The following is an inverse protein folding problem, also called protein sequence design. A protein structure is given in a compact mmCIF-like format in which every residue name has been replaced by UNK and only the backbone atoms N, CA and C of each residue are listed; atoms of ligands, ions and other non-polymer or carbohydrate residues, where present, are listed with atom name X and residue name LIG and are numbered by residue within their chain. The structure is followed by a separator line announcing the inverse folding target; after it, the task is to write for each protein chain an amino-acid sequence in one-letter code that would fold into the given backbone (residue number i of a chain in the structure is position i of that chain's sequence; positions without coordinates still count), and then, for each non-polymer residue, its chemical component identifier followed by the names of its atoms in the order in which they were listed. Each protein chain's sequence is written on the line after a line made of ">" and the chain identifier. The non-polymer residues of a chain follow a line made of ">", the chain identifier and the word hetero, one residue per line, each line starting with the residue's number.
data_IF_847790209521
#
_entry.id   IF_847790209521
#
_cell.length_a   1.000
_cell.length_b   1.000
_cell.length_c   1.000
_cell.angle_alpha   90.00
_cell.angle_beta   90.00
_cell.angle_gamma   90.00
#
_symmetry.space_group_name_H-M   'P 1'
#
loop_
_entity.id
_entity.type
_entity.pdbx_description
1 polymer ?
#
# COMPACT_ATOMS: atom_id res chain seq x y z
N UNK A 1 5.95 -4.51 -30.51
CA UNK A 1 5.49 -3.36 -29.12
C UNK A 1 6.90 -2.52 -28.97
N UNK A 2 7.21 -1.27 -29.25
CA UNK A 2 7.90 -0.73 -28.79
C UNK A 2 8.48 -0.56 -26.98
N UNK A 3 9.24 -1.13 -26.80
CA UNK A 3 9.46 -0.67 -25.34
C UNK A 3 9.96 0.61 -24.88
N UNK A 4 8.95 1.03 -23.67
CA UNK A 4 8.98 2.29 -22.92
C UNK A 4 10.30 2.42 -22.60
N UNK A 5 10.39 3.70 -23.01
CA UNK A 5 12.11 4.36 -22.66
C UNK A 5 12.37 3.94 -20.93
N UNK A 6 13.62 3.54 -21.00
CA UNK A 6 14.12 3.54 -19.15
C UNK A 6 13.83 4.59 -18.43
N UNK A 7 13.57 5.88 -18.58
CA UNK A 7 13.33 7.18 -18.15
C UNK A 7 11.86 6.78 -17.80
N UNK A 8 10.92 6.27 -18.51
CA UNK A 8 9.76 6.10 -18.22
C UNK A 8 9.71 5.06 -17.64
N UNK A 9 9.63 3.92 -17.92
CA UNK A 9 10.45 2.62 -16.51
C UNK A 9 10.35 3.12 -14.92
N UNK A 10 11.50 3.95 -14.85
CA UNK A 10 11.75 4.20 -13.82
C UNK A 10 10.78 5.35 -13.07
N UNK A 11 10.20 6.02 -13.77
CA UNK A 11 9.47 6.95 -13.05
C UNK A 11 8.21 5.90 -13.05
N UNK A 12 7.37 5.06 -13.66
CA UNK A 12 6.49 4.87 -13.34
C UNK A 12 6.50 3.94 -12.17
N UNK A 13 7.90 2.80 -11.95
CA UNK A 13 7.83 2.07 -11.17
C UNK A 13 8.28 2.89 -9.82
N UNK A 14 9.07 4.08 -9.68
CA UNK A 14 8.97 4.96 -8.93
C UNK A 14 7.53 5.53 -8.18
N UNK A 15 6.64 5.52 -9.05
CA UNK A 15 5.40 5.78 -8.89
C UNK A 15 4.51 4.65 -7.78
N UNK A 16 4.57 3.66 -8.57
CA UNK A 16 4.32 2.34 -7.70
C UNK A 16 4.91 1.98 -6.55
N UNK A 17 6.33 1.91 -6.49
CA UNK A 17 6.85 1.81 -5.44
C UNK A 17 6.57 2.78 -4.27
N UNK A 18 6.29 3.81 -4.36
CA UNK A 18 5.54 5.57 -3.66
C UNK A 18 4.19 4.71 -3.44
N UNK A 19 3.03 4.50 -4.24
CA UNK A 19 2.14 4.41 -4.22
C UNK A 19 1.82 2.93 -2.91
N UNK A 20 2.55 1.43 -2.46
CA UNK A 20 3.26 0.50 -1.86
C UNK A 20 3.86 1.18 -0.51
N UNK A 21 4.26 2.63 -0.64
CA UNK A 21 5.28 3.29 1.02
C UNK A 21 4.26 3.51 1.90
N UNK A 22 3.13 4.10 1.15
CA UNK A 22 2.21 5.05 1.43
C UNK A 22 1.08 4.25 1.95
N UNK A 23 0.41 3.07 1.30
CA UNK A 23 -0.31 2.57 1.38
C UNK A 23 0.39 1.42 3.13
N UNK A 24 1.68 1.17 3.21
CA UNK A 24 2.26 0.06 4.36
C UNK A 24 2.45 1.71 5.63
N UNK A 25 2.24 2.83 5.04
CA UNK A 25 2.73 3.54 6.27
C UNK A 25 0.96 4.14 6.90
N UNK A 26 0.57 3.63 6.19
CA UNK A 26 -1.32 4.31 6.56
C UNK A 26 -1.38 2.75 7.46
N UNK A 27 -1.22 1.13 6.65
CA UNK A 27 -1.59 0.67 7.63
C UNK A 27 -1.04 0.46 9.10
N UNK A 28 0.26 0.78 9.14
CA UNK A 28 0.74 1.20 10.02
C UNK A 28 0.35 2.67 11.12
N UNK A 29 0.03 3.31 10.39
CA UNK A 29 -0.94 4.31 11.15
C UNK A 29 -2.34 3.86 12.09
N UNK A 30 -3.13 2.94 10.94
CA UNK A 30 -3.95 2.47 11.60
C UNK A 30 -4.05 1.42 12.94
N UNK A 31 -3.12 0.82 12.47
CA UNK A 31 -2.51 -0.26 13.44
C UNK A 31 -2.33 0.15 14.82
N UNK A 32 -1.91 1.56 14.66
CA UNK A 32 -1.71 2.47 16.10
C UNK A 32 -2.58 2.66 16.72
N UNK A 33 -3.30 3.22 15.92
CA UNK A 33 -4.97 3.58 16.48
C UNK A 33 -5.55 2.83 17.18
N UNK A 34 -5.87 1.96 16.20
CA UNK A 34 -6.11 0.43 16.70
C UNK A 34 -5.94 -0.01 18.45
N UNK A 35 -4.77 -0.25 18.45
CA UNK A 35 -3.69 -0.94 19.69
C UNK A 35 -4.52 0.22 20.82
N UNK A 36 -3.96 1.70 20.58
CA UNK A 36 -4.42 2.56 21.50
C UNK A 36 -6.01 2.73 21.46
N UNK A 37 -6.92 2.51 20.99
CA UNK A 37 -8.41 2.15 21.59
C UNK A 37 -8.63 1.06 21.68
N UNK A 38 -7.83 -0.29 21.52
CA UNK A 38 -8.24 -1.24 22.37
C UNK A 38 -7.96 -1.31 23.68
N UNK A 39 -6.76 -0.54 23.72
CA UNK A 39 -5.86 -0.40 25.25
C UNK A 39 -6.67 0.32 26.10
N UNK A 40 -7.48 1.70 25.55
CA UNK A 40 -8.48 2.23 25.92
C UNK A 40 -10.11 1.96 26.54
N UNK A 41 -10.02 0.62 26.20
CA UNK A 41 -11.62 -0.25 25.97
C UNK A 41 -12.52 0.68 25.28
N UNK A 42 -12.04 1.51 24.27
CA UNK A 42 -12.62 2.14 23.46
C UNK A 42 -13.44 1.35 22.37
N UNK A 43 -14.46 1.22 21.24
CA UNK A 43 -15.09 1.10 20.61
C UNK A 43 -14.61 0.94 19.37
N UNK A 44 -13.65 -0.54 19.07
CA UNK A 44 -12.64 -0.97 17.70
C UNK A 44 -13.43 -0.78 16.46
N UNK A 45 -14.88 -0.91 16.71
CA UNK A 45 -15.45 -1.22 15.32
C UNK A 45 -15.11 -0.98 14.00
N UNK A 46 -15.44 0.87 14.18
CA UNK A 46 -15.29 1.38 12.89
C UNK A 46 -13.50 1.89 12.52
N UNK A 47 -12.64 1.49 14.05
CA UNK A 47 -10.96 1.24 13.44
C UNK A 47 -11.28 0.33 13.19
N UNK A 48 -11.29 -0.78 13.23
CA UNK A 48 -11.16 -2.40 12.21
C UNK A 48 -11.79 -1.71 10.88
N UNK A 49 -12.70 -1.73 10.95
CA UNK A 49 -13.01 -1.50 9.48
C UNK A 49 -12.11 -0.76 8.51
N UNK A 50 -11.81 0.59 8.99
CA UNK A 50 -10.72 1.27 8.85
C UNK A 50 -9.43 0.84 8.33
N UNK A 51 -8.92 0.15 8.85
CA UNK A 51 -7.66 -0.55 9.20
C UNK A 51 -8.18 -1.94 7.78
N UNK A 52 -9.25 -2.70 7.94
CA UNK A 52 -9.26 -3.54 6.87
C UNK A 52 -9.11 -3.18 5.50
N UNK A 53 -9.87 -1.64 5.26
CA UNK A 53 -9.55 -1.37 3.52
C UNK A 53 -8.33 -0.81 3.42
N UNK A 54 -7.45 0.02 4.56
CA UNK A 54 -6.15 0.18 4.27
C UNK A 54 -5.39 -1.03 4.38
N UNK A 55 -5.22 -2.53 4.68
CA UNK A 55 -4.70 -3.46 4.21
C UNK A 55 -5.06 -3.96 2.60
N UNK A 56 -6.33 -3.84 2.75
CA UNK A 56 -6.54 -4.10 0.80
C UNK A 56 -5.88 -2.96 0.19
N UNK A 57 -6.03 -1.79 0.42
CA UNK A 57 -5.15 -0.97 -0.03
C UNK A 57 -4.02 -0.96 -0.52
N UNK A 58 -2.95 -1.44 0.30
CA UNK A 58 -1.72 -1.92 0.55
C UNK A 58 -1.20 -3.33 -0.08
N UNK A 59 -2.27 -3.90 -0.25
CA UNK A 59 -2.33 -5.58 -0.43
C UNK A 59 -2.49 -5.24 -2.21
N UNK A 60 -3.61 -4.13 -2.50
CA UNK A 60 -3.66 -3.95 -4.07
C UNK A 60 -2.85 -2.84 -4.65
N UNK A 61 -1.73 -1.96 -4.06
CA UNK A 61 -0.74 -1.57 -4.37
C UNK A 61 0.34 -2.32 -4.40
N UNK A 62 1.18 -3.44 -3.52
CA UNK A 62 1.53 -4.02 -3.90
C UNK A 62 1.30 -5.09 -4.91
N UNK A 63 0.50 -5.48 -5.70
CA UNK A 63 0.16 -6.73 -6.17
C UNK A 63 0.47 -5.81 -7.59
N UNK A 64 0.07 -4.54 -7.22
CA UNK A 64 0.10 -4.05 -8.98
C UNK A 64 1.53 -3.42 -9.64
N UNK A 65 2.43 -3.27 -8.46
CA UNK A 65 4.05 -3.12 -7.96
C UNK A 65 4.88 -4.17 -8.29
N UNK A 66 4.23 -5.09 -7.93
CA UNK A 66 4.80 -6.95 -8.30
C UNK A 66 4.87 -7.42 -9.59
N UNK A 67 3.27 -6.94 -10.45
CA UNK A 67 2.85 -7.44 -11.84
C UNK A 67 3.33 -6.44 -12.72
N UNK A 68 4.13 -5.37 -12.41
CA UNK A 68 4.75 -4.70 -13.50
C UNK A 68 6.44 -4.69 -12.69
N UNK A 69 7.03 -5.27 -12.57
CA UNK A 69 8.25 -6.19 -12.46
C UNK A 69 7.99 -7.11 -12.75
N UNK A 70 7.01 -7.94 -13.03
CA UNK A 70 6.96 -9.19 -13.40
C UNK A 70 6.96 -8.40 -15.29
N UNK A 71 6.32 -8.07 -15.93
CA UNK A 71 6.42 -7.85 -16.62
C UNK A 71 7.38 -7.19 -17.56
N UNK A 72 7.51 -6.03 -16.71
CA UNK A 72 8.65 -5.12 -17.82
C UNK A 72 10.41 -5.39 -16.95
N UNK A 73 10.43 -6.90 -16.30
CA UNK A 73 11.57 -6.82 -15.79
C UNK A 73 12.20 -6.10 -14.64
N UNK A 74 12.66 -6.20 -13.76
CA UNK A 74 12.72 -5.25 -12.68
C UNK A 74 14.08 -3.92 -13.19
#
# INVERSE_FOLDING_TARGET
>A
MPSMPIEERCAERAKLADAVARAVSDVYGRSREYKAARDRNENTVEITLVLQTARDVERAAVHVYDDHVEKHGA
#
